data_IF_784087617931
#
_entry.id   IF_784087617931
#
_cell.length_a   1.000
_cell.length_b   1.000
_cell.length_c   1.000
_cell.angle_alpha   90.00
_cell.angle_beta   90.00
_cell.angle_gamma   90.00
#
_symmetry.space_group_name_H-M   'P 1'
#
loop_
_entity.id
_entity.type
_entity.pdbx_description
1 polymer ?
#
# COMPACT_ATOMS: atom_id res chain seq x y z
N UNK A 1 -30.70 28.91 -44.40
CA UNK A 1 -30.95 27.80 -44.55
C UNK A 1 -30.27 26.50 -43.46
N UNK A 2 -31.23 26.20 -42.56
CA UNK A 2 -30.95 25.02 -41.38
C UNK A 2 -30.57 24.11 -42.11
N UNK A 3 -29.27 23.16 -41.54
CA UNK A 3 -29.26 21.53 -40.82
C UNK A 3 -28.96 21.50 -39.45
N UNK A 4 -29.53 21.38 -38.60
CA UNK A 4 -28.66 20.48 -37.53
C UNK A 4 -28.64 19.35 -37.93
N UNK A 5 -27.35 18.83 -37.17
CA UNK A 5 -27.83 17.09 -37.14
C UNK A 5 -27.39 16.31 -35.53
N UNK A 6 -28.12 16.31 -34.91
CA UNK A 6 -27.31 16.05 -33.48
C UNK A 6 -26.90 14.00 -33.13
N UNK A 7 -26.09 14.06 -32.38
CA UNK A 7 -25.56 12.92 -31.80
C UNK A 7 -26.05 13.30 -29.86
N UNK A 8 -26.89 11.99 -30.05
CA UNK A 8 -27.58 11.77 -28.09
C UNK A 8 -26.06 10.84 -28.07
N UNK A 9 -25.54 11.08 -26.46
CA UNK A 9 -25.02 10.11 -25.64
C UNK A 9 -25.79 10.32 -24.38
N UNK A 10 -26.51 9.11 -23.88
CA UNK A 10 -27.04 8.83 -22.78
C UNK A 10 -26.00 8.73 -21.79
N UNK A 11 -26.19 9.51 -20.41
CA UNK A 11 -25.18 8.83 -19.58
C UNK A 11 -26.56 8.85 -18.52
N UNK A 12 -26.66 8.19 -17.46
CA UNK A 12 -27.09 7.81 -16.56
C UNK A 12 -26.63 8.48 -15.32
N UNK A 13 -27.13 9.37 -14.29
CA UNK A 13 -26.13 9.80 -13.44
C UNK A 13 -26.96 9.13 -11.98
N UNK A 14 -25.62 8.77 -11.83
CA UNK A 14 -25.66 7.67 -10.36
C UNK A 14 -25.83 8.78 -9.46
N UNK A 15 -26.98 8.59 -7.82
CA UNK A 15 -27.73 9.58 -7.14
C UNK A 15 -26.52 9.81 -6.20
N UNK A 16 -26.30 11.21 -5.63
CA UNK A 16 -25.14 11.32 -4.57
C UNK A 16 -26.37 11.43 -3.34
N UNK A 17 -25.86 10.66 -2.43
CA UNK A 17 -26.72 10.46 -1.11
C UNK A 17 -25.82 11.57 -0.35
N UNK A 18 -26.55 12.30 0.59
CA UNK A 18 -26.20 13.29 1.60
C UNK A 18 -27.11 12.86 2.60
N UNK A 19 -25.95 12.55 3.55
CA UNK A 19 -26.94 12.15 4.97
C UNK A 19 -26.97 13.73 5.64
N UNK A 20 -28.61 13.96 6.21
CA UNK A 20 -28.64 15.02 7.12
C UNK A 20 -28.48 14.73 8.51
N UNK A 21 -28.04 15.65 9.22
CA UNK A 21 -27.31 15.42 10.21
C UNK A 21 -28.78 16.53 10.90
N UNK A 22 -29.71 15.70 11.83
CA UNK A 22 -30.45 16.14 12.52
C UNK A 22 -30.76 15.72 13.90
N UNK A 23 -30.53 15.82 15.18
CA UNK A 23 -31.09 15.34 15.86
C UNK A 23 -33.17 15.28 16.09
N UNK A 24 -33.35 13.83 16.33
CA UNK A 24 -34.75 13.68 16.90
C UNK A 24 -35.32 14.56 18.32
N UNK A 25 -36.85 15.24 17.97
CA UNK A 25 -37.87 14.14 17.86
C UNK A 25 -39.13 14.34 17.96
N UNK A 26 -39.94 13.46 17.28
CA UNK A 26 -41.13 13.85 16.98
C UNK A 26 -42.06 13.96 15.83
N UNK A 27 -42.61 13.08 15.24
CA UNK A 27 -43.98 12.70 14.41
C UNK A 27 -44.09 13.07 12.85
N UNK A 28 -44.99 12.96 11.89
CA UNK A 28 -44.77 13.06 10.50
C UNK A 28 -45.17 13.84 9.59
N UNK A 29 -45.20 14.94 8.70
CA UNK A 29 -45.54 15.68 8.05
C UNK A 29 -44.85 16.07 6.57
N UNK A 30 -45.40 15.44 5.80
CA UNK A 30 -44.67 15.60 4.06
C UNK A 30 -45.56 17.25 3.54
N UNK A 31 -44.42 17.92 2.83
CA UNK A 31 -44.40 18.94 2.62
C UNK A 31 -43.54 18.82 1.25
N UNK A 32 -44.11 19.46 0.07
CA UNK A 32 -43.05 19.31 -0.97
C UNK A 32 -42.90 20.86 -1.60
N UNK A 33 -41.44 20.98 -1.57
CA UNK A 33 -40.97 22.06 -1.84
C UNK A 33 -40.10 22.25 -3.55
N UNK A 34 -40.30 23.26 -4.02
CA UNK A 34 -39.94 23.14 -5.27
C UNK A 34 -38.40 23.98 -5.46
N UNK A 35 -37.16 23.55 -6.48
CA UNK A 35 -36.21 24.25 -6.46
C UNK A 35 -36.08 25.61 -7.01
N UNK A 36 -35.75 26.47 -6.29
CA UNK A 36 -35.09 27.86 -6.88
C UNK A 36 -34.16 27.87 -7.94
N UNK A 37 -34.05 28.27 -9.10
CA UNK A 37 -32.56 28.19 -9.77
C UNK A 37 -31.64 29.11 -8.76
N UNK A 38 -30.07 28.81 -9.11
CA UNK A 38 -29.05 29.55 -8.62
C UNK A 38 -28.02 29.38 -9.82
N UNK A 39 -27.43 30.34 -9.74
CA UNK A 39 -26.19 30.39 -11.06
C UNK A 39 -25.04 29.86 -10.80
N UNK A 40 -24.06 29.18 -11.57
CA UNK A 40 -22.93 28.39 -10.90
C UNK A 40 -21.77 29.04 -11.10
N UNK A 41 -21.34 28.87 -9.96
CA UNK A 41 -19.52 29.41 -9.57
C UNK A 41 -18.92 28.20 -10.56
N UNK A 42 -17.66 29.58 -10.92
CA UNK A 42 -16.92 28.83 -11.75
C UNK A 42 -15.49 28.06 -10.98
N UNK A 43 -14.93 27.02 -11.57
CA UNK A 43 -14.17 26.27 -10.91
C UNK A 43 -14.33 24.71 -11.14
N UNK A 44 -14.50 24.02 -12.17
CA UNK A 44 -14.14 22.79 -12.46
C UNK A 44 -12.90 22.55 -12.79
N UNK A 45 -11.98 21.75 -11.67
CA UNK A 45 -10.90 20.72 -12.15
C UNK A 45 -12.22 19.22 -12.16
N UNK A 46 -11.57 18.65 -13.12
CA UNK A 46 -12.14 17.59 -13.77
C UNK A 46 -11.11 16.97 -13.32
N UNK A 47 -11.14 15.82 -12.34
CA UNK A 47 -10.81 14.76 -12.10
C UNK A 47 -10.72 13.57 -13.15
N UNK A 48 -9.44 13.58 -13.66
CA UNK A 48 -9.63 12.02 -14.82
C UNK A 48 -9.57 10.78 -13.76
N UNK A 49 -10.63 9.49 -13.81
CA UNK A 49 -10.60 8.56 -13.75
C UNK A 49 -8.51 7.73 -14.22
N UNK A 50 -7.80 7.75 -14.19
CA UNK A 50 -7.20 6.65 -14.16
C UNK A 50 -6.31 6.71 -13.20
N UNK A 51 -6.41 5.27 -12.38
CA UNK A 51 -6.31 4.79 -11.01
C UNK A 51 -4.39 4.45 -10.53
N UNK A 52 -4.11 4.40 -11.81
CA UNK A 52 -2.18 4.44 -11.62
C UNK A 52 -1.80 5.32 -12.62
N UNK A 53 -0.64 5.91 -12.00
CA UNK A 53 0.58 6.84 -12.89
C UNK A 53 1.19 5.83 -13.83
N UNK A 54 1.11 5.69 -14.89
CA UNK A 54 2.44 5.63 -16.00
C UNK A 54 4.05 6.39 -15.91
N UNK A 55 5.15 6.51 -15.59
CA UNK A 55 5.90 6.90 -16.26
C UNK A 55 6.24 7.27 -17.67
N UNK A 56 5.83 8.39 -18.30
CA UNK A 56 5.88 9.12 -19.63
C UNK A 56 7.33 8.63 -20.05
N UNK A 57 8.68 8.53 -19.59
CA UNK A 57 10.07 8.73 -19.39
C UNK A 57 9.93 7.12 -20.61
N UNK A 58 9.12 6.06 -19.53
CA UNK A 58 9.19 5.00 -20.54
C UNK A 58 8.80 4.80 -21.87
N UNK A 59 8.21 5.53 -22.56
CA UNK A 59 7.68 5.45 -23.61
C UNK A 59 8.95 6.27 -24.82
N UNK A 60 9.93 6.95 -24.08
CA UNK A 60 11.09 7.46 -24.17
C UNK A 60 11.99 6.91 -24.19
N UNK A 61 12.20 6.05 -23.40
CA UNK A 61 13.45 4.60 -23.52
C UNK A 61 12.55 3.48 -24.20
N UNK A 62 11.63 3.46 -24.72
CA UNK A 62 11.19 2.35 -25.77
C UNK A 62 11.21 3.32 -27.10
N UNK A 63 11.23 4.26 -27.45
CA UNK A 63 11.62 4.98 -28.72
C UNK A 63 12.97 5.15 -28.80
N UNK A 64 13.41 5.31 -28.03
CA UNK A 64 15.15 5.26 -28.21
C UNK A 64 15.84 3.60 -28.54
N UNK A 65 15.68 2.80 -27.64
CA UNK A 65 15.76 1.35 -27.80
C UNK A 65 15.43 0.80 -29.49
N UNK A 66 13.80 1.23 -29.44
CA UNK A 66 13.74 1.05 -30.98
C UNK A 66 14.71 1.58 -31.88
N UNK A 67 15.12 3.46 -32.09
CA UNK A 67 15.78 3.61 -33.03
C UNK A 67 16.99 3.16 -32.93
N UNK A 68 17.54 2.70 -31.88
CA UNK A 68 19.30 2.15 -31.67
C UNK A 68 19.08 0.49 -32.35
N UNK A 69 17.95 0.00 -32.35
CA UNK A 69 17.73 -1.71 -32.71
C UNK A 69 17.70 -1.64 -34.28
N UNK A 70 16.95 -0.49 -34.41
CA UNK A 70 16.64 -0.37 -36.15
C UNK A 70 18.37 -0.15 -36.80
N UNK A 71 18.97 1.16 -36.23
CA UNK A 71 20.11 1.43 -36.56
C UNK A 71 21.28 0.34 -36.73
N UNK A 72 20.95 -1.19 -35.42
CA UNK A 72 22.01 -2.08 -35.57
C UNK A 72 21.90 -3.20 -36.68
N UNK A 73 20.60 -3.14 -36.46
CA UNK A 73 20.10 -3.97 -37.48
C UNK A 73 20.32 -3.24 -38.95
N UNK A 74 20.66 -2.36 -39.64
CA UNK A 74 20.93 -2.01 -40.34
C UNK A 74 22.49 -2.00 -40.82
N UNK A 75 23.15 -1.78 -39.78
CA UNK A 75 24.91 -1.83 -39.62
C UNK A 75 25.29 -3.19 -39.86
N UNK A 76 24.55 -4.65 -38.97
CA UNK A 76 25.42 -5.56 -38.49
C UNK A 76 24.19 -6.89 -38.59
N UNK A 77 22.95 -6.29 -39.70
CA UNK A 77 22.23 -7.61 -39.77
C UNK A 77 21.72 -8.35 -39.23
N UNK A 78 20.80 -9.66 -39.38
CA UNK A 78 20.55 -10.53 -38.54
C UNK A 78 21.45 -11.04 -37.27
N UNK A 79 22.51 -11.22 -37.12
CA UNK A 79 22.75 -11.17 -35.99
C UNK A 79 22.37 -10.11 -34.25
N UNK A 80 22.12 -9.16 -34.90
CA UNK A 80 21.70 -8.16 -33.55
C UNK A 80 20.27 -8.62 -33.45
N UNK A 81 19.76 -8.92 -34.67
CA UNK A 81 17.90 -9.27 -34.08
C UNK A 81 18.49 -10.66 -33.31
N UNK A 82 18.86 -11.41 -33.55
CA UNK A 82 19.06 -12.86 -32.58
C UNK A 82 19.75 -12.70 -31.04
N UNK A 83 20.56 -11.68 -31.06
CA UNK A 83 21.38 -11.29 -29.84
C UNK A 83 19.88 -10.15 -28.85
N UNK A 84 19.41 -8.91 -29.58
CA UNK A 84 18.21 -8.33 -29.14
C UNK A 84 17.27 -9.38 -28.67
N UNK A 85 16.80 -10.07 -29.51
CA UNK A 85 15.96 -11.04 -29.04
C UNK A 85 15.80 -12.11 -27.95
N UNK A 86 17.59 -12.81 -28.14
CA UNK A 86 17.83 -13.40 -26.68
C UNK A 86 17.77 -12.65 -25.69
N UNK A 87 18.14 -11.22 -25.82
CA UNK A 87 18.64 -10.51 -24.33
C UNK A 87 17.13 -10.08 -23.91
N UNK A 88 16.37 -10.08 -24.68
CA UNK A 88 15.05 -9.43 -24.39
C UNK A 88 14.07 -10.66 -24.16
N UNK A 89 13.68 -12.09 -24.56
CA UNK A 89 13.57 -13.25 -23.63
C UNK A 89 14.55 -12.87 -22.15
N UNK A 90 15.11 -13.55 -22.32
CA UNK A 90 16.25 -13.30 -20.81
C UNK A 90 15.00 -12.43 -20.12
N UNK A 91 15.65 -11.10 -20.31
CA UNK A 91 15.46 -10.26 -19.46
C UNK A 91 13.76 -10.45 -19.25
N UNK A 92 12.50 -10.61 -20.28
CA UNK A 92 11.41 -10.84 -19.48
C UNK A 92 11.25 -12.27 -18.54
N UNK A 93 12.35 -13.01 -19.02
CA UNK A 93 11.94 -14.12 -18.41
C UNK A 93 13.08 -13.92 -16.71
N UNK A 94 13.67 -12.48 -16.31
CA UNK A 94 13.83 -12.63 -15.51
C UNK A 94 12.74 -12.08 -14.47
N UNK A 95 11.79 -10.78 -15.40
CA UNK A 95 11.13 -10.10 -14.73
C UNK A 95 10.15 -11.11 -14.32
N UNK A 96 9.45 -11.86 -14.66
CA UNK A 96 8.56 -13.01 -14.95
C UNK A 96 8.85 -14.03 -13.80
N UNK A 97 9.65 -14.75 -14.10
CA UNK A 97 10.36 -15.96 -13.38
C UNK A 97 11.40 -15.79 -12.20
N UNK A 98 12.18 -14.80 -12.37
CA UNK A 98 13.22 -14.88 -11.66
C UNK A 98 13.33 -13.91 -10.58
N UNK A 99 13.29 -12.61 -10.65
CA UNK A 99 12.99 -11.91 -9.72
C UNK A 99 11.66 -11.79 -8.72
N UNK A 100 9.98 -11.67 -8.96
CA UNK A 100 9.01 -11.60 -8.18
C UNK A 100 9.50 -13.39 -7.34
N UNK A 101 10.20 -14.32 -7.69
CA UNK A 101 10.16 -15.99 -6.84
C UNK A 101 11.38 -15.48 -6.05
N UNK A 102 12.04 -14.17 -5.73
CA UNK A 102 13.75 -14.44 -4.72
C UNK A 102 12.90 -13.44 -3.53
N UNK A 103 12.38 -13.67 -3.05
CA UNK A 103 12.01 -12.67 -2.00
C UNK A 103 13.69 -12.23 -1.15
N UNK A 104 13.29 -11.05 -0.63
CA UNK A 104 14.75 -10.57 -0.30
C UNK A 104 14.49 -10.36 1.53
N UNK A 105 15.15 -10.14 2.20
CA UNK A 105 15.20 -9.97 3.84
C UNK A 105 16.03 -8.80 3.79
N UNK A 106 15.35 -7.30 4.17
CA UNK A 106 15.80 -6.61 4.36
C UNK A 106 15.65 -6.03 6.11
N UNK A 107 17.25 -5.56 6.04
CA UNK A 107 17.45 -5.63 8.00
C UNK A 107 17.52 -3.91 7.75
N UNK A 108 16.48 -2.99 8.66
CA UNK A 108 16.23 -1.47 8.65
C UNK A 108 16.76 -1.26 10.09
N UNK A 109 17.32 0.17 10.56
CA UNK A 109 17.40 0.84 11.67
C UNK A 109 17.43 1.84 11.52
N UNK A 110 16.29 2.48 12.09
CA UNK A 110 15.59 3.53 12.20
C UNK A 110 15.88 4.20 13.16
N UNK A 111 16.87 5.43 13.21
CA UNK A 111 17.11 6.35 14.57
C UNK A 111 16.22 7.57 14.85
N UNK A 112 15.68 7.57 15.86
CA UNK A 112 14.34 8.41 16.49
C UNK A 112 14.60 8.88 17.42
N UNK A 113 14.59 10.28 17.47
CA UNK A 113 15.12 11.30 18.22
C UNK A 113 14.08 11.17 19.68
N UNK A 114 12.97 10.66 19.18
CA UNK A 114 11.67 10.51 20.37
C UNK A 114 11.69 9.19 21.51
N UNK A 115 12.69 8.24 20.56
CA UNK A 115 12.53 6.98 20.67
C UNK A 115 12.52 6.66 22.42
N UNK A 116 11.44 6.65 23.24
CA UNK A 116 11.57 6.32 24.83
C UNK A 116 12.86 5.35 24.94
N UNK A 117 13.99 5.60 25.80
CA UNK A 117 15.52 4.57 25.89
C UNK A 117 15.03 2.80 26.36
N UNK A 118 13.60 2.77 26.92
CA UNK A 118 13.03 1.43 27.17
C UNK A 118 12.86 0.50 25.58
N UNK A 119 12.41 1.67 24.97
CA UNK A 119 12.11 0.97 23.42
C UNK A 119 13.42 0.79 22.45
N UNK A 120 14.55 1.34 22.98
CA UNK A 120 15.79 0.83 22.06
C UNK A 120 15.95 -0.57 21.91
N UNK A 121 16.15 -0.61 20.54
CA UNK A 121 16.28 -1.98 20.05
C UNK A 121 15.23 -3.11 19.77
N UNK A 122 14.18 -2.19 19.84
CA UNK A 122 12.94 -3.15 19.38
C UNK A 122 12.57 -3.03 18.19
N UNK A 123 12.93 -4.90 17.57
CA UNK A 123 12.34 -5.11 16.65
C UNK A 123 11.34 -5.49 16.06
N UNK A 124 10.51 -5.00 14.77
CA UNK A 124 9.68 -5.43 14.31
C UNK A 124 9.62 -5.97 13.28
N UNK A 125 8.94 -7.39 12.87
CA UNK A 125 8.66 -7.89 11.80
C UNK A 125 7.39 -7.12 11.26
N UNK A 126 8.07 -6.64 9.77
CA UNK A 126 6.98 -5.71 8.67
C UNK A 126 7.22 -6.98 7.22
N UNK A 127 5.41 -7.35 7.28
CA UNK A 127 5.07 -7.96 6.29
C UNK A 127 4.30 -7.16 5.33
N UNK A 128 3.66 -7.14 4.38
CA UNK A 128 3.04 -6.36 3.16
C UNK A 128 2.67 -6.74 2.12
N UNK A 129 1.67 -6.55 1.51
CA UNK A 129 1.34 -6.91 0.20
C UNK A 129 1.45 -8.58 -0.49
N UNK A 130 1.48 -8.96 0.86
CA UNK A 130 1.05 -10.73 0.15
C UNK A 130 0.70 -10.85 -1.15
N UNK A 131 -0.65 -10.21 -1.79
CA UNK A 131 -2.02 -10.50 -2.67
C UNK A 131 -1.83 -11.97 -2.80
N UNK A 132 -2.55 -12.49 -1.85
CA UNK A 132 -2.58 -13.92 -1.69
C UNK A 132 -3.83 -14.43 -3.08
N UNK A 133 -3.57 -14.80 -3.94
CA UNK A 133 -4.43 -15.05 -5.31
C UNK A 133 -3.35 -14.87 -6.63
N UNK A 134 -2.01 -14.37 -6.45
CA UNK A 134 -1.22 -14.14 -7.56
C UNK A 134 -0.33 -15.34 -7.50
N UNK A 135 0.72 -15.87 -8.52
CA UNK A 135 1.33 -16.69 -9.19
C UNK A 135 2.63 -17.38 -7.52
N UNK A 136 2.89 -16.04 -7.25
CA UNK A 136 4.03 -16.44 -6.46
C UNK A 136 3.28 -15.99 -5.08
N UNK A 137 2.42 -15.43 -4.68
CA UNK A 137 1.97 -14.82 -3.46
C UNK A 137 1.96 -15.81 -2.02
N UNK A 138 1.64 -17.12 -2.59
CA UNK A 138 1.58 -18.23 -1.01
C UNK A 138 2.85 -18.54 -0.61
N UNK A 139 4.41 -19.25 -1.97
CA UNK A 139 5.38 -19.29 -1.73
C UNK A 139 6.28 -17.90 -1.18
N UNK A 140 5.95 -17.08 -1.55
CA UNK A 140 6.93 -15.17 -1.07
C UNK A 140 6.57 -15.06 0.73
N UNK A 141 5.11 -15.63 0.83
CA UNK A 141 4.42 -15.68 2.59
C UNK A 141 4.58 -16.63 3.05
N UNK A 142 4.95 -17.57 2.52
CA UNK A 142 5.33 -18.92 3.31
C UNK A 142 6.79 -18.58 3.93
N UNK A 143 7.66 -18.02 2.88
CA UNK A 143 9.00 -17.59 3.14
C UNK A 143 9.10 -16.45 3.95
N UNK A 144 7.95 -15.49 3.86
CA UNK A 144 8.35 -14.21 4.69
C UNK A 144 7.92 -14.83 5.84
N UNK A 145 7.21 -15.70 6.76
CA UNK A 145 6.42 -16.31 7.67
C UNK A 145 8.19 -16.98 8.19
N UNK A 146 8.48 -18.04 7.59
CA UNK A 146 9.78 -18.63 7.98
C UNK A 146 10.16 -17.33 8.32
N UNK A 147 10.84 -16.34 7.58
CA UNK A 147 12.19 -15.21 7.73
C UNK A 147 11.71 -14.73 9.50
N UNK A 148 9.97 -14.35 9.86
CA UNK A 148 9.70 -13.97 11.08
C UNK A 148 10.06 -15.06 12.14
N UNK A 149 10.00 -15.85 12.19
CA UNK A 149 10.15 -17.06 12.96
C UNK A 149 11.86 -17.44 13.35
N UNK A 150 12.57 -17.10 12.44
CA UNK A 150 14.07 -17.21 12.36
C UNK A 150 14.84 -16.37 13.21
N UNK A 151 13.72 -14.58 12.50
CA UNK A 151 14.50 -13.64 13.45
C UNK A 151 13.98 -13.51 14.56
N UNK A 152 12.85 -13.86 15.15
CA UNK A 152 12.04 -13.31 16.27
C UNK A 152 12.06 -12.17 16.97
N UNK A 153 11.37 -11.48 16.05
CA UNK A 153 11.27 -9.94 16.44
C UNK A 153 10.34 -10.05 17.44
N UNK A 154 9.81 -8.95 18.33
CA UNK A 154 9.07 -8.08 19.19
C UNK A 154 7.71 -8.18 18.59
N UNK A 155 7.35 -7.47 17.73
CA UNK A 155 5.89 -7.27 16.74
C UNK A 155 6.28 -7.59 15.84
N UNK A 156 5.04 -8.64 15.17
CA UNK A 156 5.16 -8.62 13.62
C UNK A 156 3.72 -7.43 13.26
N UNK A 157 3.97 -7.06 12.12
CA UNK A 157 2.86 -6.00 11.87
C UNK A 157 2.59 -6.90 10.47
N UNK A 158 1.72 -6.48 9.46
CA UNK A 158 0.70 -6.72 8.39
C UNK A 158 0.10 -5.50 7.73
N UNK A 159 0.92 -4.52 7.09
CA UNK A 159 -0.03 -3.61 6.66
C UNK A 159 -0.73 -3.47 5.30
N UNK A 160 -1.73 -3.90 5.14
CA UNK A 160 -2.57 -4.42 4.00
C UNK A 160 -2.42 -4.98 2.65
N UNK A 161 -3.17 -5.38 1.65
CA UNK A 161 -3.12 -5.86 0.52
C UNK A 161 -2.88 -7.35 0.84
N UNK A 162 -3.40 -8.44 1.81
CA UNK A 162 -3.58 -9.84 2.01
C UNK A 162 -3.68 -10.33 1.20
N UNK A 163 -4.68 -10.22 0.53
CA UNK A 163 -5.38 -10.63 -0.46
C UNK A 163 -5.55 -10.55 -1.55
N UNK A 164 -5.55 -10.56 -3.10
CA UNK A 164 -6.08 -9.71 -4.27
C UNK A 164 -7.14 -10.55 -5.20
N UNK A 165 -7.75 -11.71 -4.55
CA UNK A 165 -8.39 -12.74 -4.68
C UNK A 165 -9.57 -12.93 -3.92
N UNK A 166 -10.71 -13.02 -3.59
CA UNK A 166 -11.70 -13.40 -3.02
C UNK A 166 -11.10 -14.77 -2.30
N UNK A 167 -11.44 -15.61 -3.56
CA UNK A 167 -11.32 -17.13 -3.34
C UNK A 167 -10.03 -17.70 -2.95
N UNK A 168 -8.95 -16.83 -2.57
CA UNK A 168 -7.81 -17.06 -1.57
C UNK A 168 -7.69 -16.65 -0.12
N UNK A 169 -8.85 -15.98 0.30
CA UNK A 169 -9.12 -15.87 1.35
C UNK A 169 -9.09 -16.93 2.65
N UNK A 170 -9.89 -18.38 2.14
CA UNK A 170 -9.70 -19.54 2.74
C UNK A 170 -8.30 -19.96 3.37
N UNK A 171 -7.17 -19.68 2.62
CA UNK A 171 -5.56 -19.91 2.78
C UNK A 171 -5.35 -19.11 4.16
N UNK A 172 -5.60 -17.97 4.14
CA UNK A 172 -4.99 -17.34 5.01
C UNK A 172 -4.47 -17.67 6.73
N UNK A 173 -5.17 -18.23 6.96
CA UNK A 173 -5.23 -19.07 8.50
C UNK A 173 -4.04 -20.24 8.39
N UNK A 174 -4.18 -20.49 7.53
CA UNK A 174 -3.18 -21.73 7.22
C UNK A 174 -1.76 -20.86 6.77
N UNK A 175 -1.62 -20.31 5.96
CA UNK A 175 -0.39 -19.48 5.99
C UNK A 175 0.00 -18.58 6.70
N UNK A 176 -0.51 -17.68 7.66
CA UNK A 176 0.13 -16.71 8.61
C UNK A 176 -0.11 -17.63 10.22
N UNK A 177 -0.95 -18.95 10.48
CA UNK A 177 -0.86 -19.55 11.80
C UNK A 177 0.43 -19.74 12.67
N UNK A 178 1.95 -19.71 11.30
CA UNK A 178 2.81 -19.78 12.16
C UNK A 178 3.36 -18.46 13.21
N UNK A 179 2.73 -16.97 12.64
CA UNK A 179 3.11 -15.94 12.80
C UNK A 179 3.46 -16.03 14.37
N UNK A 180 4.37 -15.40 15.54
CA UNK A 180 4.46 -15.39 17.35
C UNK A 180 5.08 -14.36 16.86
N UNK A 181 4.95 -13.71 17.97
CA UNK A 181 5.80 -12.70 18.61
C UNK A 181 5.63 -11.90 19.92
N UNK A 182 6.48 -11.66 20.68
CA UNK A 182 5.70 -11.17 22.44
C UNK A 182 4.51 -10.40 22.78
N UNK A 183 5.01 -9.44 21.50
CA UNK A 183 3.90 -8.37 21.30
C UNK A 183 3.16 -8.04 20.74
N UNK A 184 2.60 -9.27 20.09
CA UNK A 184 1.31 -9.87 19.47
C UNK A 184 1.79 -9.37 17.86
N UNK A 185 1.12 -10.37 16.84
CA UNK A 185 0.62 -9.66 15.36
C UNK A 185 -0.41 -9.12 15.15
N UNK A 186 -0.53 -7.86 14.62
CA UNK A 186 -1.09 -7.47 13.96
C UNK A 186 -1.54 -7.05 12.55
N UNK A 187 -2.59 -6.53 11.90
CA UNK A 187 -2.87 -6.28 10.67
C UNK A 187 -3.28 -5.16 10.91
N UNK A 188 -3.63 -4.30 9.46
CA UNK A 188 -4.30 -3.14 8.89
C UNK A 188 -4.89 -3.61 7.54
N UNK A 189 -5.79 -3.11 7.14
CA UNK A 189 -6.55 -3.65 5.65
C UNK A 189 -5.31 -2.31 4.58
N UNK A 190 -5.60 -2.96 3.23
CA UNK A 190 -4.93 -2.48 2.32
C UNK A 190 -6.43 -2.11 1.21
N UNK A 191 -6.20 -1.38 0.13
CA UNK A 191 -7.46 -1.52 -1.00
C UNK A 191 -7.86 -2.53 -1.76
N UNK A 192 -7.03 -3.78 -1.82
CA UNK A 192 -7.53 -4.86 -2.42
C UNK A 192 -7.67 -5.75 -1.05
N UNK A 193 -7.69 -5.85 0.02
CA UNK A 193 -8.82 -6.31 0.86
C UNK A 193 -9.81 -5.94 1.68
N UNK A 194 -10.38 -4.48 0.61
CA UNK A 194 -11.78 -3.83 0.54
C UNK A 194 -12.41 -4.27 -0.67
N UNK A 195 -11.75 -4.82 -1.99
CA UNK A 195 -12.25 -5.15 -3.31
C UNK A 195 -12.74 -6.35 -3.34
N UNK A 196 -11.67 -7.09 -2.12
CA UNK A 196 -11.91 -8.55 -2.18
C UNK A 196 -12.90 -9.11 -1.02
N UNK A 197 -13.31 -8.29 -0.07
CA UNK A 197 -13.99 -8.92 0.75
C UNK A 197 -13.26 -8.57 2.38
N UNK A 198 -13.54 -7.48 3.07
CA UNK A 198 -12.54 -7.37 3.98
C UNK A 198 -13.48 -8.16 5.27
N UNK A 199 -14.84 -8.36 5.19
CA UNK A 199 -15.48 -9.02 6.46
C UNK A 199 -14.92 -10.06 6.92
N UNK A 200 -14.90 -10.95 5.36
CA UNK A 200 -14.36 -12.50 5.31
C UNK A 200 -12.52 -12.48 5.39
N UNK A 201 -12.10 -11.48 5.07
CA UNK A 201 -10.66 -11.47 5.74
C UNK A 201 -10.43 -11.64 7.05
N UNK A 202 -11.30 -10.57 7.39
CA UNK A 202 -11.18 -10.02 8.98
C UNK A 202 -11.29 -11.42 9.83
N UNK A 203 -12.49 -11.93 9.29
CA UNK A 203 -12.67 -13.33 10.02
C UNK A 203 -11.51 -14.57 10.04
N UNK A 204 -11.24 -14.35 8.67
CA UNK A 204 -9.65 -15.04 8.47
C UNK A 204 -8.71 -14.99 9.69
N UNK A 205 -8.16 -13.73 9.77
CA UNK A 205 -7.29 -13.47 10.45
C UNK A 205 -7.64 -13.60 11.55
N UNK A 206 -9.10 -13.54 12.04
CA UNK A 206 -9.23 -13.86 13.24
C UNK A 206 -9.10 -15.33 14.02
N UNK A 207 -9.17 -16.68 12.87
CA UNK A 207 -9.04 -17.85 13.12
C UNK A 207 -7.51 -17.85 12.89
N UNK A 208 -6.84 -17.23 12.97
CA UNK A 208 -4.94 -17.03 12.85
C UNK A 208 -4.52 -16.41 14.51
N UNK A 209 -5.55 -15.63 14.91
CA UNK A 209 -4.92 -14.71 15.68
C UNK A 209 -4.29 -13.77 15.95
N UNK A 210 -4.94 -12.65 14.55
CA UNK A 210 -4.45 -11.83 13.95
C UNK A 210 -5.45 -10.86 13.89
N UNK A 211 -5.64 -9.79 15.50
CA UNK A 211 -6.12 -8.56 14.82
C UNK A 211 -5.82 -7.62 14.05
N UNK A 212 -7.69 -7.45 13.02
CA UNK A 212 -7.45 -6.19 11.98
C UNK A 212 -7.96 -5.19 12.75
N UNK A 213 -6.75 -4.09 12.98
CA UNK A 213 -7.11 -2.68 13.81
C UNK A 213 -7.96 -1.96 12.65
N UNK A 214 -8.60 -1.44 12.93
CA UNK A 214 -9.67 -0.05 12.31
C UNK A 214 -9.77 0.95 12.80
N UNK A 215 -9.03 1.75 13.01
CA UNK A 215 -9.20 3.30 13.36
C UNK A 215 -9.18 3.29 14.82
N UNK A 216 -8.45 2.02 15.55
CA UNK A 216 -7.90 1.91 16.63
C UNK A 216 -6.74 1.77 16.60
N UNK A 217 -6.22 1.51 18.24
CA UNK A 217 -5.15 1.61 18.64
C UNK A 217 -4.88 0.53 20.16
N UNK A 218 -3.45 -0.11 20.11
CA UNK A 218 -3.49 -0.86 21.16
C UNK A 218 -2.07 -0.67 22.08
N UNK A 219 -2.02 -0.06 23.35
CA UNK A 219 -1.17 0.12 24.00
C UNK A 219 -0.09 -1.35 24.16
N UNK A 220 1.05 -1.35 23.50
CA UNK A 220 2.33 -2.31 24.00
C UNK A 220 3.02 -2.28 24.82
N UNK A 221 3.28 -3.29 25.83
CA UNK A 221 4.36 -2.41 27.14
C UNK A 221 5.54 -3.64 26.66
N UNK A 222 6.97 -2.72 26.47
CA UNK A 222 8.28 -3.83 26.54
C UNK A 222 9.53 -3.36 27.19
N UNK A 223 10.26 -4.38 28.01
CA UNK A 223 11.22 -3.13 28.77
C UNK A 223 10.68 -2.42 29.59
N UNK A 224 9.29 -2.47 29.98
CA UNK A 224 8.56 -0.84 30.83
C UNK A 224 8.94 0.28 30.15
N UNK A 225 8.78 0.06 28.86
CA UNK A 225 8.42 1.25 28.19
C UNK A 225 7.17 1.05 27.49
N UNK A 226 6.34 2.00 27.14
CA UNK A 226 4.79 1.88 26.82
C UNK A 226 5.11 2.41 24.49
N UNK A 227 4.79 1.67 24.20
CA UNK A 227 4.42 1.47 22.33
C UNK A 227 2.89 1.90 22.08
N UNK A 228 2.50 2.75 21.60
CA UNK A 228 1.03 3.10 20.87
C UNK A 228 1.13 2.49 19.73
N UNK A 229 0.43 1.51 19.20
CA UNK A 229 0.42 0.89 17.80
C UNK A 229 -0.91 0.99 17.29
N UNK A 230 -1.09 2.46 16.29
CA UNK A 230 -2.18 2.35 15.93
C UNK A 230 -2.19 2.04 14.92
N UNK A 231 -3.70 1.50 13.98
CA UNK A 231 -4.14 0.99 13.01
C UNK A 231 -5.32 1.48 12.45
N UNK A 232 -5.08 2.23 10.90
CA UNK A 232 -6.82 3.08 10.69
C UNK A 232 -6.67 2.42 8.87
N UNK A 233 -8.08 2.24 8.43
CA UNK A 233 -8.62 1.60 7.56
C UNK A 233 -7.79 2.51 6.97
N UNK A 234 -7.99 1.43 5.22
CA UNK A 234 -7.32 2.34 3.97
C UNK A 234 -8.21 3.45 3.13
N UNK A 235 -7.12 4.38 3.03
CA UNK A 235 -7.05 5.34 2.55
C UNK A 235 -7.57 5.45 1.04
N UNK A 236 -7.41 4.57 0.20
CA UNK A 236 -8.60 4.47 -1.24
C UNK A 236 -9.98 3.92 -1.13
N UNK A 237 -9.93 2.84 -0.38
CA UNK A 237 -11.51 2.24 -0.61
C UNK A 237 -11.92 2.83 0.71
N UNK A 238 -11.29 2.16 1.75
CA UNK A 238 -11.87 2.50 3.09
C UNK A 238 -12.61 3.71 3.77
N UNK A 239 -12.47 4.62 5.43
CA UNK A 239 -12.33 5.12 5.46
C UNK A 239 -11.65 5.39 7.09
N UNK A 240 -10.77 6.04 6.54
CA UNK A 240 -9.21 6.65 7.46
C UNK A 240 -9.47 6.95 8.34
N UNK A 241 -9.54 7.09 9.96
CA UNK A 241 -10.02 8.05 10.89
C UNK A 241 -8.48 8.25 12.07
N UNK A 242 -7.69 8.95 12.04
CA UNK A 242 -6.72 9.31 12.63
C UNK A 242 -7.27 9.71 14.18
N UNK A 243 -8.45 10.74 14.11
CA UNK A 243 -8.80 10.81 15.14
C UNK A 243 -9.11 10.14 15.94
N UNK A 244 -10.34 8.88 15.41
CA UNK A 244 -10.75 8.00 16.02
C UNK A 244 -9.54 7.35 16.59
N UNK A 245 -8.51 6.48 15.73
CA UNK A 245 -7.56 5.79 15.94
C UNK A 245 -6.71 6.54 17.12
N UNK A 246 -6.68 7.58 17.47
CA UNK A 246 -5.70 8.39 18.96
C UNK A 246 -6.64 8.67 19.88
N UNK A 247 -8.03 8.53 19.68
CA UNK A 247 -8.51 8.32 21.01
C UNK A 247 -8.50 7.78 22.22
N UNK A 248 -7.74 8.66 23.24
CA UNK A 248 -7.33 8.17 24.73
C UNK A 248 -5.91 7.93 24.61
N UNK A 249 -5.30 8.13 23.48
CA UNK A 249 -3.97 7.97 23.48
C UNK A 249 -3.01 9.23 23.89
N UNK A 250 -2.12 9.01 25.22
CA UNK A 250 -1.67 10.05 25.61
C UNK A 250 -0.63 10.91 24.53
N UNK A 251 -0.89 12.06 24.69
CA UNK A 251 -0.20 13.27 23.43
C UNK A 251 1.39 13.00 23.60
N UNK A 252 2.09 12.55 24.77
CA UNK A 252 3.57 12.18 24.97
C UNK A 252 3.68 10.54 24.68
N UNK A 253 3.33 9.81 24.32
CA UNK A 253 3.06 8.29 24.36
C UNK A 253 3.99 8.30 23.04
N UNK A 254 4.81 7.15 22.61
CA UNK A 254 5.39 7.09 21.37
C UNK A 254 4.67 6.32 20.80
N UNK A 255 4.61 6.62 19.25
CA UNK A 255 2.98 6.32 19.04
C UNK A 255 3.53 5.68 16.86
N UNK A 256 3.47 4.24 16.60
CA UNK A 256 3.72 3.61 15.73
C UNK A 256 2.75 3.75 14.73
N UNK A 257 2.39 4.10 13.63
CA UNK A 257 1.28 3.96 12.51
C UNK A 257 1.29 3.04 11.46
N UNK A 258 0.48 1.73 11.58
CA UNK A 258 0.37 0.89 10.56
C UNK A 258 -0.94 1.37 9.44
N UNK A 259 -0.10 1.84 8.34
CA UNK A 259 -1.21 2.49 7.23
C UNK A 259 -0.39 1.95 5.88
N UNK A 260 -1.71 1.34 4.94
CA UNK A 260 -1.34 0.88 3.83
C UNK A 260 -0.54 1.70 2.84
N UNK A 261 -1.29 2.71 2.25
CA UNK A 261 -0.70 3.58 1.92
C UNK A 261 0.18 4.78 2.60
N UNK A 262 1.07 4.72 2.05
CA UNK A 262 2.61 5.96 1.99
C UNK A 262 2.40 7.41 2.86
N UNK A 263 1.49 8.15 2.11
CA UNK A 263 0.72 9.14 1.22
C UNK A 263 0.29 9.66 2.97
N UNK A 264 -0.22 8.46 3.38
CA UNK A 264 -0.94 9.12 4.64
C UNK A 264 0.05 9.81 5.70
N UNK A 265 1.24 9.87 5.57
CA UNK A 265 2.56 10.44 6.63
C UNK A 265 2.38 11.87 6.45
N UNK A 266 1.86 12.60 5.48
CA UNK A 266 1.94 13.77 5.75
C UNK A 266 0.68 14.36 6.88
N UNK A 267 -0.08 13.54 6.89
CA UNK A 267 -1.27 13.89 7.53
C UNK A 267 -1.13 13.53 9.12
N UNK A 268 -0.44 12.41 9.00
CA UNK A 268 0.27 11.77 10.45
C UNK A 268 1.07 12.42 11.22
N UNK A 269 2.25 13.00 10.70
CA UNK A 269 3.13 13.68 10.81
C UNK A 269 2.31 15.12 11.89
N UNK A 270 1.66 15.67 11.34
CA UNK A 270 0.50 16.90 12.06
C UNK A 270 0.12 16.13 13.35
N UNK A 271 -0.28 15.15 13.54
CA UNK A 271 -0.95 14.50 14.76
C UNK A 271 0.46 13.65 16.01
N UNK A 272 1.89 14.27 15.68
CA UNK A 272 1.94 13.15 16.20
C UNK A 272 2.55 11.83 16.37
N UNK A 273 2.53 11.14 15.17
CA UNK A 273 2.65 9.89 15.09
C UNK A 273 4.54 10.08 14.99
N UNK A 274 4.93 9.54 15.28
CA UNK A 274 6.53 8.89 15.52
C UNK A 274 7.15 8.15 14.25
N UNK A 275 6.71 7.32 13.97
CA UNK A 275 6.46 6.13 12.51
C UNK A 275 5.96 5.65 11.54
N UNK A 276 5.90 5.63 10.97
CA UNK A 276 4.65 4.77 10.15
C UNK A 276 5.31 3.89 8.75
N UNK A 277 4.61 2.37 9.15
CA UNK A 277 4.70 1.08 7.93
C UNK A 277 3.92 1.66 7.16
N UNK A 278 4.12 1.42 5.48
CA UNK A 278 3.44 1.22 5.08
C UNK A 278 3.97 -0.07 3.85
N UNK A 279 3.16 0.00 2.56
CA UNK A 279 3.44 -0.98 1.80
C UNK A 279 2.82 0.02 -0.18
N UNK A 280 2.05 -0.73 -0.51
CA UNK A 280 1.12 -0.48 -1.48
C UNK A 280 1.90 -0.33 -2.85
N UNK A 281 2.98 0.39 -2.55
CA UNK A 281 3.57 0.95 -4.11
C UNK A 281 4.28 0.05 -4.89
N UNK A 282 4.89 -1.06 -4.20
CA UNK A 282 5.66 -2.37 -4.86
C UNK A 282 6.89 -1.60 -5.55
N UNK A 283 7.83 -0.49 -4.67
CA UNK A 283 8.58 0.42 -5.52
C UNK A 283 8.24 0.46 -7.02
N UNK A 284 7.13 0.41 -7.47
CA UNK A 284 6.24 0.59 -8.82
C UNK A 284 6.56 -0.68 -9.77
N UNK A 285 7.25 -2.07 -9.13
CA UNK A 285 7.35 -3.36 -9.45
C UNK A 285 8.52 -3.15 -11.18
N UNK A 286 8.09 -2.10 -11.80
CA UNK A 286 9.49 -1.69 -12.79
C UNK A 286 10.04 -0.72 -12.33
N UNK A 287 11.69 -0.93 -12.00
CA UNK A 287 12.23 0.25 -11.96
C UNK A 287 13.81 0.38 -12.74
N UNK A 288 13.75 1.71 -13.54
CA UNK A 288 15.83 1.48 -14.01
C UNK A 288 15.89 3.06 -13.14
N UNK A 289 17.54 2.86 -12.73
CA UNK A 289 17.90 4.13 -11.94
C UNK A 289 17.97 5.07 -13.29
N UNK A 290 18.12 6.69 -12.45
CA UNK A 290 17.47 7.37 -13.49
C UNK A 290 16.14 7.94 -14.11
N UNK A 291 15.55 6.31 -14.78
CA UNK A 291 14.41 7.08 -14.73
C UNK A 291 12.87 6.58 -13.66
N UNK A 292 13.34 6.15 -12.93
CA UNK A 292 12.42 5.41 -11.87
C UNK A 292 11.50 4.62 -11.99
N UNK A 293 10.52 4.99 -11.06
CA UNK A 293 9.07 3.69 -11.26
C UNK A 293 8.76 3.85 -12.22
N UNK A 294 8.29 2.71 -13.50
CA UNK A 294 7.04 2.43 -14.41
C UNK A 294 5.89 3.01 -13.77
N UNK A 295 5.67 2.67 -12.92
CA UNK A 295 4.18 2.48 -12.09
C UNK A 295 3.87 3.43 -11.04
N UNK A 296 2.68 4.21 -10.77
CA UNK A 296 2.69 4.17 -9.17
C UNK A 296 1.16 4.11 -8.67
N UNK A 297 0.92 3.66 -7.71
CA UNK A 297 -0.62 3.66 -7.74
C UNK A 297 -1.04 5.41 -6.87
N UNK A 298 -2.18 5.16 -6.87
CA UNK A 298 -2.93 6.82 -5.87
C UNK A 298 -2.44 6.20 -4.68
N UNK A 299 -2.16 7.46 -3.42
CA UNK A 299 -1.73 7.69 -2.16
C UNK A 299 -0.28 6.89 -2.51
N UNK A 300 0.86 6.54 -3.46
CA UNK A 300 2.12 6.04 -3.28
C UNK A 300 2.57 7.00 -4.39
N UNK A 301 2.46 8.07 -4.61
CA UNK A 301 3.56 8.62 -5.73
C UNK A 301 5.03 9.72 -4.95
N UNK A 302 4.53 9.99 -3.57
CA UNK A 302 5.58 10.74 -2.95
C UNK A 302 6.75 9.97 -2.22
N UNK A 303 6.43 8.86 -2.18
CA UNK A 303 6.82 7.82 -1.28
C UNK A 303 7.14 6.31 -1.64
N UNK A 304 8.30 6.46 -2.63
CA UNK A 304 8.45 4.83 -3.39
C UNK A 304 8.50 3.32 -2.33
N UNK A 305 9.72 4.00 -1.84
CA UNK A 305 10.31 2.81 -1.28
C UNK A 305 11.40 3.01 -0.50
N UNK A 306 11.91 2.19 0.83
CA UNK A 306 12.85 2.65 1.69
C UNK A 306 11.89 3.50 2.37
N UNK A 307 12.76 4.38 3.63
CA UNK A 307 12.79 5.38 4.63
C UNK A 307 13.10 6.89 4.24
N UNK A 308 12.04 7.60 4.61
CA UNK A 308 11.66 8.64 4.68
C UNK A 308 11.84 9.92 6.34
N UNK A 309 11.89 10.87 5.55
CA UNK A 309 11.39 11.81 7.23
C UNK A 309 10.49 12.90 6.44
N UNK A 310 9.28 12.73 7.04
CA UNK A 310 8.37 13.57 6.95
C UNK A 310 7.69 14.38 7.80
N UNK A 311 8.04 15.71 8.45
CA UNK A 311 7.71 16.64 9.48
C UNK A 311 8.15 16.18 10.95
N UNK A 312 9.71 15.57 10.77
CA UNK A 312 9.27 14.58 11.92
C UNK A 312 9.38 13.38 12.11
N UNK A 313 7.95 12.76 11.70
CA UNK A 313 7.73 11.48 11.25
C UNK A 313 8.67 10.16 10.24
N UNK A 314 9.27 9.33 10.97
CA UNK A 314 10.13 8.27 10.53
C UNK A 314 9.19 7.46 9.26
N UNK A 315 8.96 7.49 8.25
CA UNK A 315 8.13 6.43 7.12
C UNK A 315 9.12 5.45 6.44
N UNK A 316 8.64 4.50 6.61
CA UNK A 316 9.03 3.41 5.80
C UNK A 316 8.01 2.76 4.73
N UNK A 317 9.03 2.79 3.45
CA UNK A 317 7.68 1.99 2.57
C UNK A 317 8.31 0.83 2.26
N UNK A 318 7.63 -0.58 1.98
CA UNK A 318 8.29 -2.21 1.74
C UNK A 318 7.66 -1.96 0.20
N UNK A 319 8.89 -3.04 -0.73
CA UNK A 319 8.14 -3.05 -1.71
C UNK A 319 7.26 -4.43 -1.71
N UNK A 320 6.80 -5.16 -0.56
CA UNK A 320 5.88 -6.22 -0.47
C UNK A 320 6.42 -7.47 -0.57
N UNK A 321 5.43 -8.47 -0.46
CA UNK A 321 5.89 -10.01 -0.95
C UNK A 321 5.62 -10.60 -2.27
N UNK A 322 4.09 -9.50 -2.77
CA UNK A 322 3.57 -10.23 -3.70
C UNK A 322 3.52 -9.00 -4.59
N UNK A 323 1.88 -9.44 -5.50
CA UNK A 323 1.53 -8.16 -6.25
C UNK A 323 1.38 -8.69 -7.53
N UNK A 324 1.65 -7.36 -8.91
CA UNK A 324 1.71 -7.94 -10.18
C UNK A 324 3.01 -8.60 -10.45
N UNK A 325 2.96 -9.53 -11.64
CA UNK A 325 3.67 -10.72 -11.52
C UNK A 325 5.24 -10.18 -12.37
N UNK A 326 5.23 -9.13 -12.79
CA UNK A 326 6.68 -8.56 -13.33
C UNK A 326 7.50 -7.61 -12.53
N UNK A 327 8.20 -7.99 -12.06
CA UNK A 327 9.57 -7.03 -10.88
C UNK A 327 10.52 -7.25 -11.62
N UNK A 328 11.12 -5.32 -11.76
CA UNK A 328 12.83 -5.27 -12.11
C UNK A 328 13.37 -4.26 -11.43
N UNK A 329 14.27 -4.85 -10.77
CA UNK A 329 15.02 -3.47 -9.64
C UNK A 329 14.04 -3.47 -8.53
N UNK A 330 13.29 -3.90 -8.20
CA UNK A 330 12.34 -4.29 -6.75
C UNK A 330 11.56 -5.33 -6.70
N UNK A 331 12.92 -6.39 -6.12
CA UNK A 331 12.63 -7.53 -5.76
C UNK A 331 11.47 -7.15 -4.47
N UNK A 332 10.73 -8.76 -4.03
CA UNK A 332 9.42 -8.56 -3.06
C UNK A 332 10.64 -9.04 -1.62
N UNK A 333 9.71 -8.60 -0.56
CA UNK A 333 10.59 -8.11 0.43
C UNK A 333 10.17 -8.17 1.89
N UNK A 334 10.67 -8.87 2.48
CA UNK A 334 9.70 -8.92 3.73
C UNK A 334 11.58 -8.22 4.93
N UNK A 335 10.92 -7.68 5.56
CA UNK A 335 11.63 -6.02 6.27
C UNK A 335 11.44 -6.61 8.12
N UNK A 336 12.92 -6.51 8.50
CA UNK A 336 13.09 -6.42 9.82
C UNK A 336 13.57 -5.08 10.36
N UNK A 337 12.81 -4.27 10.93
CA UNK A 337 13.19 -3.14 11.41
C UNK A 337 13.62 -2.84 12.58
N UNK A 338 14.61 -2.45 13.03
CA UNK A 338 14.66 -2.23 14.60
C UNK A 338 14.85 -0.63 14.94
N UNK A 339 14.11 -0.48 16.08
CA UNK A 339 14.19 1.27 16.50
C UNK A 339 15.62 1.52 17.61
N UNK A 340 15.96 2.50 16.96
CA UNK A 340 17.29 2.77 17.61
C UNK A 340 17.09 3.65 18.29
N UNK A 341 17.50 4.88 19.22
CA UNK A 341 17.62 6.23 20.04
C UNK A 341 18.63 6.79 19.21
N UNK A 342 18.55 8.02 18.64
CA UNK A 342 19.14 8.72 18.04
C UNK A 342 18.61 10.20 17.69
#
# INVERSE_FOLDING_TARGET
MTLLIASKTRFIPAKDYHVPIETHPHEPHALRVRPRKRRPLRGRQTIEATKLHINRGWLGLGAVASAVGLAGISLFGWPVIAAGGAFSIAALGHMLLGEPARPILERVTMRLPALPPELDGLRIGHLTDSHLGFRYSETNLAWGVEQMQRERPELIVLTGDIVTHHWAIPDVPRLLRGLRAPLGVYAVPGNHDHWEGLADLRAALTLANIPLLLNEHRRLSWNGGDLWLIGIDDVWDGRPSLRQALRGVPPHGFKLLLSHAPDVAESAAHVGIHVQLSGHTHGGHLRLPLLGPFTLPRYGKRYIIGEYQVDGLTLYVSRGLGGAPLRLLCPPEATIITLRRG
#
